data_IF_452225196731
#
_entry.id   IF_452225196731
#
_cell.length_a   1.000
_cell.length_b   1.000
_cell.length_c   1.000
_cell.angle_alpha   90.00
_cell.angle_beta   90.00
_cell.angle_gamma   90.00
#
_symmetry.space_group_name_H-M   'P 1'
#
loop_
_entity.id
_entity.type
_entity.pdbx_description
1 polymer ?
#
# COMPACT_ATOMS: atom_id res chain seq x y z
N UNK A 1 -39.77 14.14 -15.51
CA UNK A 1 -39.14 13.04 -13.94
C UNK A 1 -38.28 12.32 -14.77
N UNK A 2 -37.27 12.42 -14.19
CA UNK A 2 -35.95 11.76 -14.61
C UNK A 2 -35.64 11.17 -12.78
N UNK A 3 -35.56 9.35 -13.39
CA UNK A 3 -35.48 8.30 -12.57
C UNK A 3 -33.78 8.17 -12.70
N UNK A 4 -33.20 8.36 -11.60
CA UNK A 4 -32.19 7.88 -11.49
C UNK A 4 -31.81 6.23 -10.79
N UNK A 5 -31.54 5.18 -11.36
CA UNK A 5 -31.57 4.10 -11.06
C UNK A 5 -29.74 3.42 -10.79
N UNK A 6 -29.71 3.04 -9.28
CA UNK A 6 -28.59 2.56 -8.76
C UNK A 6 -28.81 1.03 -8.89
N UNK A 7 -27.62 0.26 -9.11
CA UNK A 7 -27.76 -0.91 -9.27
C UNK A 7 -26.12 -1.28 -8.84
N UNK A 8 -26.34 -2.29 -7.41
CA UNK A 8 -24.69 -2.51 -6.88
C UNK A 8 -24.70 -3.82 -7.38
N UNK A 9 -23.28 -4.06 -8.00
CA UNK A 9 -23.04 -4.77 -8.46
C UNK A 9 -22.05 -5.95 -7.64
N UNK A 10 -21.47 -5.25 -6.74
CA UNK A 10 -20.64 -5.89 -5.41
C UNK A 10 -21.34 -5.48 -3.74
N UNK A 11 -21.25 -6.58 -3.13
CA UNK A 11 -21.46 -5.86 -1.91
C UNK A 11 -20.41 -4.61 -1.56
N UNK A 12 -21.09 -3.98 -0.71
CA UNK A 12 -19.73 -3.03 0.33
C UNK A 12 -18.83 -3.83 0.62
N UNK A 13 -17.09 -3.46 0.45
CA UNK A 13 -16.21 -4.32 1.29
C UNK A 13 -15.17 -3.35 2.30
N UNK A 14 -16.21 -2.21 3.10
CA UNK A 14 -15.46 -1.32 3.81
C UNK A 14 -13.81 -1.01 3.41
N UNK A 15 -13.63 -0.93 2.37
CA UNK A 15 -12.13 -0.75 1.83
C UNK A 15 -12.26 0.76 1.99
N UNK A 16 -11.09 1.55 2.90
CA UNK A 16 -11.27 2.70 3.23
C UNK A 16 -10.00 3.64 2.12
N UNK A 17 -9.09 2.82 2.69
CA UNK A 17 -8.10 3.19 1.50
C UNK A 17 -7.37 2.01 -0.05
N UNK A 18 -7.15 2.15 -0.77
CA UNK A 18 -6.05 1.48 -1.97
C UNK A 18 -5.29 2.69 -2.56
N UNK A 19 -4.04 1.48 -2.14
CA UNK A 19 -2.56 2.28 -3.67
C UNK A 19 -2.36 0.89 -4.22
N UNK A 20 -1.89 1.04 -5.66
CA UNK A 20 -1.39 0.19 -6.88
C UNK A 20 0.09 0.67 -7.02
N UNK A 21 1.04 -0.24 -6.33
CA UNK A 21 2.55 -0.29 -6.41
C UNK A 21 3.10 -1.54 -6.76
N UNK A 22 4.53 -1.50 -6.91
CA UNK A 22 5.21 -2.22 -7.40
C UNK A 22 6.39 -3.49 -6.07
N UNK A 23 5.32 -4.19 -5.68
CA UNK A 23 6.30 -5.00 -4.34
C UNK A 23 7.44 -6.09 -4.50
N UNK A 24 7.21 -6.69 -5.97
CA UNK A 24 8.43 -7.68 -6.37
C UNK A 24 8.37 -6.87 -7.44
N UNK A 25 9.82 -7.39 -8.24
CA UNK A 25 10.27 -7.08 -9.34
C UNK A 25 9.20 -7.72 -10.65
N UNK A 26 9.55 -6.41 -11.51
CA UNK A 26 8.69 -6.55 -12.34
C UNK A 26 8.88 -8.39 -13.19
N UNK A 27 9.55 -8.96 -13.26
CA UNK A 27 10.12 -10.21 -13.84
C UNK A 27 9.60 -11.34 -13.49
N UNK A 28 8.63 -11.26 -12.23
CA UNK A 28 8.02 -12.58 -11.69
C UNK A 28 9.11 -13.36 -11.00
N UNK A 29 10.35 -12.83 -10.93
CA UNK A 29 10.95 -13.83 -10.12
C UNK A 29 10.99 -13.26 -8.97
N UNK A 30 10.16 -13.99 -7.95
CA UNK A 30 10.65 -13.05 -6.77
C UNK A 30 8.37 -13.48 -6.19
N UNK A 31 7.76 -14.10 -7.19
CA UNK A 31 6.57 -14.65 -7.25
C UNK A 31 6.65 -15.55 -5.54
N UNK A 32 5.68 -14.55 -5.03
CA UNK A 32 5.38 -15.30 -3.58
C UNK A 32 4.97 -16.97 -4.48
N UNK A 33 5.27 -18.03 -3.85
CA UNK A 33 4.66 -19.66 -3.48
C UNK A 33 3.20 -18.94 -3.00
N UNK A 34 2.64 -18.75 -4.42
CA UNK A 34 1.15 -19.07 -4.25
C UNK A 34 0.93 -20.22 -4.82
N UNK A 35 0.26 -20.84 -4.46
CA UNK A 35 -0.71 -22.63 -4.65
C UNK A 35 -1.93 -22.64 -5.05
N UNK A 36 -2.70 -22.70 -6.15
CA UNK A 36 -1.88 -23.05 -7.46
C UNK A 36 -0.94 -21.38 -8.03
N UNK A 37 -0.31 -22.10 -8.57
CA UNK A 37 0.80 -21.10 -9.45
C UNK A 37 -0.95 -19.91 -10.40
N UNK A 38 -0.55 -18.66 -10.15
CA UNK A 38 -1.49 -17.99 -10.69
C UNK A 38 -1.15 -17.52 -12.31
N UNK A 39 -2.16 -17.88 -13.31
CA UNK A 39 -1.77 -17.40 -14.40
C UNK A 39 -1.83 -15.99 -14.72
N UNK A 40 -0.96 -15.50 -16.09
CA UNK A 40 -0.74 -14.51 -16.54
C UNK A 40 0.33 -13.59 -15.84
N UNK A 41 0.49 -12.66 -16.68
CA UNK A 41 2.14 -11.40 -16.66
C UNK A 41 1.22 -10.43 -15.27
N UNK A 42 2.34 -10.01 -14.26
CA UNK A 42 1.86 -9.56 -12.84
C UNK A 42 1.92 -8.19 -13.77
N UNK A 43 1.32 -7.35 -13.75
CA UNK A 43 1.52 -5.84 -14.07
C UNK A 43 1.76 -5.13 -12.62
N UNK A 44 0.94 -5.18 -11.64
CA UNK A 44 1.37 -4.50 -10.31
C UNK A 44 0.54 -5.23 -9.38
N UNK A 45 1.02 -4.74 -8.16
CA UNK A 45 -0.10 -4.88 -6.40
C UNK A 45 -0.87 -3.68 -6.55
N UNK A 46 -1.86 -4.36 -5.82
CA UNK A 46 -3.05 -3.47 -5.32
C UNK A 46 -2.81 -3.47 -4.14
N UNK A 47 -2.91 -2.84 -2.41
CA UNK A 47 -2.52 -2.56 -1.57
C UNK A 47 -3.69 -1.75 -1.06
N UNK A 48 -4.69 -2.69 -0.85
CA UNK A 48 -6.50 -2.30 0.20
C UNK A 48 -6.45 -2.23 1.77
N UNK A 49 -6.50 -1.39 2.24
CA UNK A 49 -6.81 -1.45 3.84
C UNK A 49 -8.18 -0.94 4.57
N UNK A 50 -8.24 -1.48 5.54
CA UNK A 50 -9.49 -1.62 5.91
C UNK A 50 -9.60 -1.71 7.70
N UNK A 51 -9.54 -0.97 8.46
CA UNK A 51 -9.61 -0.96 9.66
C UNK A 51 -7.94 -0.56 9.72
N UNK A 52 -7.50 -2.30 10.85
CA UNK A 52 -6.35 -2.59 11.05
C UNK A 52 -5.55 -3.67 10.03
N UNK A 53 -6.23 -4.17 8.84
CA UNK A 53 -5.87 -5.23 7.96
C UNK A 53 -5.53 -4.71 6.39
N UNK A 54 -4.61 -4.70 5.97
CA UNK A 54 -4.45 -4.73 4.66
C UNK A 54 -4.84 -5.87 3.96
N UNK A 55 -4.95 -6.00 2.60
CA UNK A 55 -5.29 -6.86 1.44
C UNK A 55 -4.24 -6.70 0.42
N UNK A 56 -3.34 -7.51 -0.19
CA UNK A 56 -2.67 -7.28 -1.28
C UNK A 56 -2.75 -8.32 -1.76
N UNK A 57 -3.50 -7.15 -3.47
CA UNK A 57 -3.75 -8.14 -4.67
C UNK A 57 -2.55 -8.20 -5.39
N UNK A 58 -2.63 -9.21 -6.22
CA UNK A 58 -1.67 -8.86 -7.33
C UNK A 58 -2.55 -8.82 -8.40
N UNK A 59 -2.58 -7.72 -9.44
CA UNK A 59 -2.98 -7.77 -11.07
C UNK A 59 -2.30 -8.18 -11.75
N UNK A 60 -2.94 -9.62 -12.56
CA UNK A 60 -1.97 -10.11 -13.75
C UNK A 60 -2.89 -9.79 -15.16
N UNK A 61 -2.46 -10.18 -15.84
CA UNK A 61 -2.89 -9.67 -17.11
C UNK A 61 -2.99 -11.44 -17.94
N UNK A 62 -3.89 -12.46 -18.24
CA UNK A 62 -3.91 -13.16 -18.81
C UNK A 62 -4.44 -13.33 -20.03
N UNK A 63 -3.66 -13.05 -21.52
CA UNK A 63 -4.73 -13.04 -22.81
C UNK A 63 -5.33 -11.77 -23.06
N UNK A 64 -4.81 -10.91 -22.10
CA UNK A 64 -5.78 -9.53 -22.32
C UNK A 64 -6.60 -9.66 -21.46
N UNK A 65 -6.83 -10.48 -20.27
CA UNK A 65 -7.70 -10.72 -19.15
C UNK A 65 -7.36 -9.73 -18.28
N UNK A 66 -7.64 -8.45 -17.33
CA UNK A 66 -7.14 -8.40 -16.05
C UNK A 66 -7.83 -9.12 -15.00
N UNK A 67 -7.14 -9.48 -13.89
CA UNK A 67 -7.74 -10.57 -13.01
C UNK A 67 -6.65 -10.19 -11.94
N UNK A 68 -7.48 -9.60 -10.90
CA UNK A 68 -7.25 -9.99 -9.35
C UNK A 68 -7.51 -11.03 -8.36
N UNK A 69 -6.52 -11.35 -7.98
CA UNK A 69 -6.07 -12.39 -7.23
C UNK A 69 -5.34 -11.86 -5.55
N UNK A 70 -6.14 -12.05 -4.49
CA UNK A 70 -5.59 -12.12 -3.28
C UNK A 70 -4.58 -13.07 -3.10
N UNK A 71 -3.39 -12.10 -2.01
CA UNK A 71 -2.14 -13.14 -2.45
C UNK A 71 -2.03 -12.84 -1.11
N UNK A 72 -2.44 -11.79 0.18
CA UNK A 72 -1.98 -12.03 1.54
C UNK A 72 -2.82 -10.66 2.35
N UNK A 73 -3.58 -11.41 3.18
CA UNK A 73 -3.79 -10.48 4.24
C UNK A 73 -2.75 -10.38 5.83
N UNK A 74 -2.36 -9.02 5.59
CA UNK A 74 -1.47 -8.70 6.90
C UNK A 74 -2.38 -7.77 8.22
N UNK A 75 -2.50 -8.18 9.03
CA UNK A 75 -3.15 -7.69 10.34
C UNK A 75 -1.57 -6.08 10.93
N UNK A 76 -2.25 -5.75 11.16
CA UNK A 76 -1.50 -4.29 11.45
C UNK A 76 -1.33 -4.21 13.37
N UNK A 77 -0.78 -3.70 13.94
CA UNK A 77 -0.93 -2.97 15.09
C UNK A 77 -1.39 -1.70 15.46
N UNK A 78 -2.43 -1.01 14.81
CA UNK A 78 -3.12 -0.26 14.91
C UNK A 78 -4.06 -0.19 13.62
N UNK A 79 -5.00 1.05 13.94
CA UNK A 79 -5.95 1.81 13.11
C UNK A 79 -5.28 1.97 11.88
N UNK A 80 -5.32 1.70 10.42
CA UNK A 80 -5.04 2.77 9.26
C UNK A 80 -5.69 4.45 8.77
N UNK A 81 -4.98 5.26 9.06
CA UNK A 81 -5.71 6.17 8.52
C UNK A 81 -5.33 7.11 6.91
N UNK A 82 -4.51 6.02 6.25
CA UNK A 82 -3.93 6.29 4.93
C UNK A 82 -2.78 5.20 4.37
N UNK A 83 -2.96 4.99 3.51
CA UNK A 83 -1.72 4.13 2.61
C UNK A 83 -1.34 4.85 1.30
N UNK A 84 0.04 4.70 1.29
CA UNK A 84 0.81 6.00 0.37
C UNK A 84 2.13 4.61 -0.60
N UNK A 85 2.43 4.59 -1.61
CA UNK A 85 3.53 4.01 -2.30
C UNK A 85 4.45 4.84 -2.07
N UNK A 86 5.85 4.89 -2.00
CA UNK A 86 6.76 5.44 -1.96
C UNK A 86 7.95 5.20 -2.66
N UNK A 87 9.02 5.81 -3.59
CA UNK A 87 10.01 5.21 -3.99
C UNK A 87 11.58 5.51 -2.87
N UNK A 88 11.97 4.74 -2.72
CA UNK A 88 13.32 5.24 -1.66
C UNK A 88 14.33 5.14 -2.50
N UNK A 89 15.32 5.27 -2.09
CA UNK A 89 16.99 5.43 -2.52
C UNK A 89 16.76 3.55 -3.07
N UNK A 90 16.65 3.02 -2.35
CA UNK A 90 16.72 1.53 -2.58
C UNK A 90 16.20 1.16 -3.54
N UNK A 91 14.74 1.91 -3.81
CA UNK A 91 14.04 1.38 -5.14
C UNK A 91 14.37 1.79 -6.44
N UNK A 92 15.35 2.72 -6.33
CA UNK A 92 15.89 3.15 -7.81
C UNK A 92 16.80 1.97 -8.35
N UNK A 93 17.65 0.81 -7.10
CA UNK A 93 17.99 -0.45 -7.19
C UNK A 93 17.32 -1.42 -7.61
N UNK A 94 16.31 -1.54 -6.53
CA UNK A 94 15.50 -3.20 -6.99
C UNK A 94 14.38 -2.49 -7.61
N UNK A 95 14.13 -1.72 -8.01
CA UNK A 95 12.81 -1.75 -8.17
C UNK A 95 11.65 -2.19 -8.06
N UNK A 96 11.57 -1.66 -6.44
CA UNK A 96 10.28 -1.76 -5.91
C UNK A 96 10.07 -0.62 -5.01
N UNK A 97 8.66 -0.38 -5.03
CA UNK A 97 8.15 0.56 -4.05
C UNK A 97 8.02 -0.37 -2.94
N UNK A 98 7.90 1.09 -1.94
CA UNK A 98 7.65 0.43 0.03
C UNK A 98 6.64 1.15 -0.29
N UNK A 99 5.57 0.76 0.71
CA UNK A 99 4.18 1.25 1.35
C UNK A 99 4.96 1.87 2.93
N UNK A 100 4.45 3.19 2.75
CA UNK A 100 4.39 3.97 3.87
C UNK A 100 2.64 3.83 4.39
N UNK A 101 2.42 3.83 5.40
CA UNK A 101 1.31 3.29 6.03
C UNK A 101 1.32 4.54 7.42
N UNK A 102 0.00 5.36 7.75
CA UNK A 102 -0.45 5.80 8.44
C UNK A 102 -1.50 5.53 9.77
N UNK A 103 -1.18 5.91 10.87
CA UNK A 103 -2.12 5.22 11.64
C UNK A 103 -2.80 6.52 12.65
N UNK A 104 -3.36 5.69 13.13
CA UNK A 104 -4.54 7.10 14.13
C UNK A 104 -3.77 7.80 15.11
N UNK A 105 -2.71 6.60 15.56
CA UNK A 105 -2.38 7.11 17.08
C UNK A 105 -0.64 7.41 16.31
N UNK A 106 -1.14 8.58 15.75
CA UNK A 106 0.25 9.39 15.37
C UNK A 106 1.12 8.80 15.37
N UNK A 107 1.03 7.69 14.28
CA UNK A 107 2.28 6.24 13.87
C UNK A 107 2.93 6.77 12.14
N UNK A 108 4.12 6.56 11.76
CA UNK A 108 3.87 6.09 10.52
C UNK A 108 5.23 5.34 10.38
N UNK A 109 4.67 3.74 9.95
CA UNK A 109 5.31 2.93 9.27
C UNK A 109 5.64 3.00 7.76
N UNK A 110 6.64 2.28 7.55
CA UNK A 110 7.40 2.16 6.16
C UNK A 110 7.97 0.88 5.86
N UNK A 111 6.94 0.14 5.21
CA UNK A 111 7.15 -1.15 5.21
C UNK A 111 7.65 -1.89 3.69
N UNK A 112 8.31 -2.74 3.57
CA UNK A 112 8.62 -3.06 2.25
C UNK A 112 8.50 -4.97 2.28
N UNK A 113 8.05 -5.60 0.70
CA UNK A 113 7.96 -6.84 0.58
C UNK A 113 8.98 -7.75 0.79
N UNK A 114 9.00 -8.77 1.63
CA UNK A 114 9.75 -9.83 1.79
C UNK A 114 9.58 -11.01 1.12
N UNK A 115 10.46 -11.31 0.27
CA UNK A 115 10.79 -12.03 -0.48
C UNK A 115 10.35 -13.69 0.11
N UNK A 116 11.32 -13.89 1.63
CA UNK A 116 11.51 -15.01 1.76
C UNK A 116 10.39 -15.52 2.63
N UNK A 117 9.64 -14.37 3.49
CA UNK A 117 8.30 -14.81 4.20
C UNK A 117 7.26 -14.98 3.59
N UNK A 118 7.38 -13.66 2.18
CA UNK A 118 5.78 -13.76 1.78
C UNK A 118 5.45 -12.72 2.08
N UNK A 119 5.41 -11.94 2.69
CA UNK A 119 4.73 -10.77 3.40
C UNK A 119 5.57 -9.40 3.35
N UNK A 120 4.36 -8.35 4.11
CA UNK A 120 4.86 -7.50 4.55
C UNK A 120 5.97 -6.83 5.88
N UNK A 121 7.40 -6.67 5.81
CA UNK A 121 8.01 -6.49 6.72
C UNK A 121 8.06 -4.61 7.17
N UNK A 122 8.73 -4.09 8.10
CA UNK A 122 8.24 -3.03 8.72
C UNK A 122 9.72 -2.58 8.39
N UNK A 123 10.36 -1.49 7.65
CA UNK A 123 11.73 -1.14 7.95
C UNK A 123 11.96 -0.30 8.82
N UNK A 124 10.77 0.61 9.11
CA UNK A 124 10.46 1.93 10.34
C UNK A 124 9.20 2.48 10.52
N UNK A 125 9.61 2.52 11.98
CA UNK A 125 8.17 3.01 12.71
C UNK A 125 8.72 3.93 13.20
N UNK A 126 7.92 5.56 12.72
CA UNK A 126 8.00 6.83 13.52
C UNK A 126 6.94 7.15 14.14
N UNK A 127 6.90 7.18 15.50
CA UNK A 127 5.87 7.71 16.46
C UNK A 127 5.80 9.26 16.58
N UNK A 128 4.91 10.30 16.50
CA UNK A 128 4.98 11.64 16.54
C UNK A 128 4.19 11.83 17.69
N UNK A 129 4.71 12.47 18.19
CA UNK A 129 4.19 13.22 19.82
C UNK A 129 2.54 14.18 19.58
N UNK A 130 1.57 13.75 19.94
CA UNK A 130 0.23 14.54 19.75
C UNK A 130 0.21 15.44 20.43
N UNK A 131 0.60 16.85 20.02
CA UNK A 131 0.19 18.73 20.35
C UNK A 131 -0.99 18.78 21.42
N UNK A 132 -0.96 18.77 22.73
CA UNK A 132 -2.17 18.43 23.15
C UNK A 132 -3.47 19.57 22.83
N UNK A 133 -3.01 20.58 22.03
CA UNK A 133 -4.29 21.01 21.29
C UNK A 133 -4.95 20.17 19.48
N UNK A 134 -4.40 19.45 19.24
CA UNK A 134 -4.57 18.21 18.38
C UNK A 134 -5.47 17.45 19.25
N UNK A 135 -5.98 17.16 20.14
CA UNK A 135 -6.73 16.15 20.66
C UNK A 135 -7.84 15.59 20.06
N UNK A 136 -8.76 16.33 19.07
CA UNK A 136 -10.04 16.91 18.87
C UNK A 136 -9.68 16.81 17.15
N UNK A 137 -8.37 16.84 16.65
CA UNK A 137 -8.26 17.33 15.26
C UNK A 137 -8.11 16.16 14.41
N UNK A 138 -8.40 16.57 13.41
CA UNK A 138 -8.47 15.57 12.09
C UNK A 138 -7.29 14.24 12.17
N UNK A 139 -7.66 12.93 11.49
CA UNK A 139 -6.70 12.36 12.06
C UNK A 139 -5.14 13.08 11.06
N UNK A 140 -3.70 12.36 10.94
CA UNK A 140 -2.60 13.34 10.03
C UNK A 140 -2.71 12.57 9.18
N UNK A 141 -3.11 13.27 8.23
CA UNK A 141 -3.35 13.28 6.46
C UNK A 141 -1.51 13.94 6.45
N UNK A 142 -1.24 12.98 5.35
CA UNK A 142 0.00 12.88 4.46
C UNK A 142 -0.71 13.36 3.23
N UNK A 143 0.45 14.43 2.86
CA UNK A 143 0.08 15.09 1.28
C UNK A 143 1.10 14.02 0.51
N UNK A 144 1.58 13.46 -0.50
CA UNK A 144 2.54 12.68 -0.94
C UNK A 144 3.29 13.71 -1.54
N UNK A 145 4.45 14.22 -0.72
CA UNK A 145 5.48 15.06 -1.61
C UNK A 145 5.86 14.69 -2.62
N UNK A 146 6.06 14.94 -3.97
CA UNK A 146 6.82 14.32 -5.47
C UNK A 146 8.15 14.78 -4.41
N UNK A 147 8.69 13.76 -5.51
CA UNK A 147 10.32 13.22 -5.04
C UNK A 147 11.44 14.63 -5.16
N UNK A 148 11.09 15.59 -5.50
CA UNK A 148 11.79 16.60 -6.26
C UNK A 148 11.74 17.20 -5.01
N UNK A 149 10.98 17.34 -4.09
CA UNK A 149 11.31 18.37 -2.82
C UNK A 149 12.29 17.66 -2.03
N UNK A 150 12.42 16.47 -1.50
CA UNK A 150 13.08 15.60 -0.78
C UNK A 150 14.71 16.12 -1.28
N UNK A 151 14.85 15.85 -2.30
CA UNK A 151 16.18 16.22 -3.31
C UNK A 151 16.50 17.57 -2.32
N UNK A 152 16.04 18.35 -2.42
CA UNK A 152 16.58 20.00 -1.53
C UNK A 152 16.55 19.84 -0.16
N UNK A 153 16.38 19.24 0.73
CA UNK A 153 16.85 19.16 1.95
C UNK A 153 18.32 17.94 2.29
N UNK A 154 18.82 17.06 1.53
CA UNK A 154 19.62 16.71 1.68
C UNK A 154 21.00 17.14 0.95
N UNK A 155 21.16 18.41 0.56
CA UNK A 155 22.43 19.42 0.40
C UNK A 155 22.73 19.80 1.52
N UNK A 156 22.48 19.71 2.66
CA UNK A 156 22.99 20.46 3.87
C UNK A 156 23.72 20.02 4.73
N UNK A 157 25.41 19.09 4.16
CA UNK A 157 26.07 18.70 5.63
C UNK A 157 27.58 18.84 5.03
#
# INVERSE_FOLDING_TARGET
MAYAVHHQRVPASGVEHGVALQLTKADGIGTLPSWPPHRGRLLCHAVLARDDMLRILEIRCDKGVPTLVQVRSHRLFGQVTGIQSVQTLASQVDGRDRLLVSFRDAKLALMEWDDVYGDLNSISIHTFERAPQLVDGLPPSFVPVSYTHLRAHETVL
#
